data_IF_012903181822
#
_entry.id   IF_012903181822
#
_cell.length_a   1.000
_cell.length_b   1.000
_cell.length_c   1.000
_cell.angle_alpha   90.00
_cell.angle_beta   90.00
_cell.angle_gamma   90.00
#
_symmetry.space_group_name_H-M   'P 1'
#
loop_
_entity.id
_entity.type
_entity.pdbx_description
1 polymer ?
#
# COMPACT_ATOMS: atom_id res chain seq x y z
N UNK A 1 15.97 -30.09 -2.57
CA UNK A 1 16.37 -28.72 -1.50
C UNK A 1 15.46 -27.57 -2.05
N UNK A 2 14.18 -27.72 -1.85
CA UNK A 2 13.50 -27.02 -3.14
C UNK A 2 13.74 -25.14 -2.57
N UNK A 3 14.51 -24.53 -3.43
CA UNK A 3 14.64 -22.71 -3.52
C UNK A 3 13.61 -22.14 -3.31
N UNK A 4 13.51 -21.18 -2.62
CA UNK A 4 12.68 -20.56 -2.05
C UNK A 4 12.88 -19.58 -3.07
N UNK A 5 11.44 -19.42 -3.48
CA UNK A 5 11.17 -18.57 -4.90
C UNK A 5 11.17 -17.32 -4.39
N UNK A 6 12.46 -16.61 -4.33
CA UNK A 6 12.11 -15.05 -5.19
C UNK A 6 10.79 -14.18 -5.15
N UNK A 7 10.08 -14.07 -4.31
CA UNK A 7 9.16 -12.88 -4.63
C UNK A 7 10.05 -11.15 -4.97
N UNK A 8 9.86 -11.31 -6.32
CA UNK A 8 10.07 -9.48 -6.49
C UNK A 8 8.37 -8.87 -6.10
N UNK A 9 8.64 -8.83 -4.61
CA UNK A 9 7.97 -8.55 -3.48
C UNK A 9 7.62 -6.81 -4.04
N UNK A 10 6.44 -6.45 -4.63
CA UNK A 10 5.88 -5.05 -4.66
C UNK A 10 6.63 -4.58 -2.79
N UNK A 11 6.92 -3.22 -2.78
CA UNK A 11 6.74 -2.90 -1.65
C UNK A 11 6.06 -1.07 -1.74
N UNK A 12 5.61 -0.95 -0.27
CA UNK A 12 4.54 -0.19 -0.58
C UNK A 12 5.56 1.77 0.08
N UNK A 13 6.15 1.60 0.93
CA UNK A 13 7.20 2.17 0.69
C UNK A 13 8.02 3.39 -0.20
N UNK A 14 8.52 1.81 -0.62
CA UNK A 14 9.40 2.31 -2.70
C UNK A 14 7.91 3.27 -3.24
N UNK A 15 7.17 2.30 -3.00
CA UNK A 15 5.80 3.50 -4.06
C UNK A 15 5.41 4.53 -3.68
N UNK A 16 5.10 4.82 -2.55
CA UNK A 16 4.88 6.14 -2.04
C UNK A 16 6.22 7.21 -2.28
N UNK A 17 7.72 7.02 -2.23
CA UNK A 17 8.13 7.49 -2.63
C UNK A 17 8.20 7.54 -4.24
N UNK A 18 8.15 6.78 -5.17
CA UNK A 18 7.71 6.93 -6.59
C UNK A 18 6.70 8.02 -6.62
N UNK A 19 5.47 7.91 -6.19
CA UNK A 19 4.31 8.88 -6.05
C UNK A 19 4.71 10.57 -6.22
N UNK A 20 5.60 9.96 -4.67
CA UNK A 20 5.88 11.53 -4.20
C UNK A 20 6.96 12.60 -5.20
N UNK A 21 7.75 11.48 -6.42
CA UNK A 21 8.73 11.74 -7.24
C UNK A 21 7.90 12.52 -7.91
N UNK A 22 6.91 11.79 -8.62
CA UNK A 22 6.28 12.26 -9.72
C UNK A 22 5.48 13.51 -9.74
N UNK A 23 4.51 13.85 -8.42
CA UNK A 23 4.17 14.97 -7.89
C UNK A 23 4.69 16.22 -7.74
N UNK A 24 6.27 15.87 -7.48
CA UNK A 24 7.30 16.78 -7.68
C UNK A 24 7.79 17.11 -8.91
N UNK A 25 7.80 16.31 -10.07
CA UNK A 25 7.99 16.22 -11.05
C UNK A 25 6.08 17.29 -12.05
N UNK A 26 5.60 16.53 -11.50
CA UNK A 26 4.24 17.69 -11.76
C UNK A 26 4.02 19.49 -11.36
N UNK A 27 4.67 19.15 -10.54
CA UNK A 27 4.25 20.63 -9.66
C UNK A 27 5.77 21.59 -10.35
N UNK A 28 6.89 20.94 -11.02
CA UNK A 28 7.29 21.71 -10.76
C UNK A 28 7.16 22.45 -12.41
N UNK A 29 6.16 22.15 -12.89
CA UNK A 29 5.70 23.05 -14.18
C UNK A 29 6.22 23.17 -15.27
N UNK A 30 7.31 22.00 -15.43
CA UNK A 30 8.67 21.97 -16.71
C UNK A 30 8.30 20.96 -17.48
N UNK A 31 6.97 20.06 -17.64
CA UNK A 31 6.11 18.96 -18.25
C UNK A 31 5.05 19.12 -19.39
N UNK A 32 5.26 19.02 -20.96
CA UNK A 32 4.56 19.11 -21.15
C UNK A 32 2.73 18.17 -20.70
N UNK A 33 1.61 18.96 -21.50
CA UNK A 33 0.35 18.74 -21.01
C UNK A 33 0.62 17.01 -21.15
N UNK A 34 0.84 16.88 -22.26
CA UNK A 34 0.73 14.86 -22.71
C UNK A 34 1.42 14.23 -21.66
N UNK A 35 3.24 14.43 -21.33
CA UNK A 35 3.66 14.27 -20.19
C UNK A 35 3.02 14.06 -18.65
N UNK A 36 2.62 15.61 -18.82
CA UNK A 36 1.42 15.71 -17.36
C UNK A 36 0.27 14.44 -16.72
N UNK A 37 -0.53 14.09 -17.96
CA UNK A 37 -1.26 13.01 -17.86
C UNK A 37 -0.17 11.84 -18.14
N UNK A 38 0.23 11.63 -18.72
CA UNK A 38 1.22 9.74 -18.39
C UNK A 38 1.32 10.01 -17.23
N UNK A 39 2.51 10.92 -16.74
CA UNK A 39 2.83 10.23 -14.80
C UNK A 39 1.64 10.33 -14.39
N UNK A 40 0.83 11.34 -14.15
CA UNK A 40 -0.69 11.70 -13.40
C UNK A 40 -1.12 9.67 -13.42
N UNK A 41 -1.33 9.77 -14.74
CA UNK A 41 -1.73 8.04 -14.63
C UNK A 41 -1.12 6.83 -14.41
N UNK A 42 0.21 6.92 -13.92
CA UNK A 42 1.12 6.26 -13.51
C UNK A 42 0.90 6.48 -11.91
N UNK A 43 1.27 7.68 -11.26
CA UNK A 43 0.90 7.90 -9.98
C UNK A 43 -0.74 7.34 -9.42
N UNK A 44 -1.63 7.62 -10.33
CA UNK A 44 -3.27 6.84 -10.11
C UNK A 44 -2.94 5.28 -9.86
N UNK A 45 -1.87 4.59 -10.61
CA UNK A 45 -2.22 2.78 -10.38
C UNK A 45 -1.25 3.21 -9.51
N UNK A 46 -0.80 3.10 -9.34
CA UNK A 46 0.47 3.78 -7.72
C UNK A 46 -0.39 3.50 -6.63
N UNK A 47 -1.10 4.74 -6.51
CA UNK A 47 -2.14 5.06 -5.47
C UNK A 47 -3.09 3.78 -5.30
N UNK A 48 -3.75 2.90 -6.51
CA UNK A 48 -4.51 1.84 -6.37
C UNK A 48 -3.48 0.78 -5.60
N UNK A 49 -2.96 0.23 -6.01
CA UNK A 49 -1.89 -0.51 -5.56
C UNK A 49 -1.67 -0.09 -3.75
N UNK A 50 -1.57 0.84 -3.14
CA UNK A 50 -1.15 1.58 -2.13
C UNK A 50 -2.76 1.09 -1.43
N UNK A 51 -3.59 1.50 -1.59
CA UNK A 51 -4.73 1.27 -1.25
C UNK A 51 -5.12 -0.15 -0.98
N UNK A 52 -5.63 -0.59 -2.06
CA UNK A 52 -5.44 -2.33 -1.71
C UNK A 52 -4.38 -2.87 -0.85
N UNK A 53 -3.24 -2.40 -1.14
CA UNK A 53 -2.15 -3.25 0.53
C UNK A 53 -2.89 -2.84 1.88
N UNK A 54 -2.94 -1.44 1.99
CA UNK A 54 -3.50 -0.76 3.15
C UNK A 54 -4.47 -1.21 3.53
N UNK A 55 -5.92 -1.75 2.40
CA UNK A 55 -6.73 -2.50 2.78
C UNK A 55 -6.75 -3.98 3.09
N UNK A 56 -5.85 -5.03 2.66
CA UNK A 56 -5.45 -6.12 3.43
C UNK A 56 -4.99 -5.92 4.68
N UNK A 57 -3.92 -5.29 4.83
CA UNK A 57 -3.14 -4.90 5.84
C UNK A 57 -4.60 -4.29 7.48
N UNK A 58 -5.01 -3.58 6.81
CA UNK A 58 -6.16 -3.20 8.12
C UNK A 58 -7.00 -4.34 8.22
N UNK A 59 -7.76 -5.16 7.30
CA UNK A 59 -8.44 -6.42 7.65
C UNK A 59 -7.57 -7.44 8.53
N UNK A 60 -6.48 -7.31 8.47
CA UNK A 60 -5.11 -8.50 8.98
C UNK A 60 -5.26 -7.72 10.53
N UNK A 61 -5.24 -6.63 10.87
CA UNK A 61 -5.19 -5.83 12.33
C UNK A 61 -6.31 -6.01 13.24
N UNK A 62 -7.88 -5.43 12.18
CA UNK A 62 -8.91 -6.02 12.60
C UNK A 62 -9.56 -7.44 13.10
N UNK A 63 -9.17 -8.38 12.56
CA UNK A 63 -9.03 -9.53 12.80
C UNK A 63 -8.50 -9.84 14.16
N UNK A 64 -7.08 -9.72 14.67
CA UNK A 64 -6.10 -9.62 15.04
C UNK A 64 -6.93 -9.03 16.86
N UNK A 65 -7.71 -7.83 16.31
CA UNK A 65 -8.14 -7.20 17.45
C UNK A 65 -9.45 -8.21 18.13
N UNK A 66 -10.33 -8.38 17.09
CA UNK A 66 -11.11 -8.97 17.47
C UNK A 66 -10.73 -10.66 18.19
N UNK A 67 -9.62 -11.20 17.62
CA UNK A 67 -9.40 -12.10 18.42
C UNK A 67 -8.84 -12.48 19.98
N UNK A 68 -8.43 -11.33 20.14
CA UNK A 68 -7.80 -10.28 21.51
C UNK A 68 -9.37 -10.35 21.89
N UNK A 69 -10.06 -9.43 21.97
CA UNK A 69 -11.22 -9.16 22.60
C UNK A 69 -11.62 -10.53 22.84
N UNK A 70 -11.82 -11.44 21.80
CA UNK A 70 -12.62 -12.37 21.91
C UNK A 70 -11.95 -13.98 23.40
N UNK A 71 -10.73 -13.51 23.66
CA UNK A 71 -9.82 -13.92 24.58
C UNK A 71 -9.99 -13.54 25.99
N UNK A 72 -9.88 -12.26 25.96
CA UNK A 72 -10.53 -11.38 27.38
C UNK A 72 -12.16 -11.56 28.03
N UNK A 73 -12.71 -11.80 26.55
CA UNK A 73 -14.24 -11.97 27.48
C UNK A 73 -14.56 -13.59 27.70
N UNK A 74 -13.60 -14.24 27.34
CA UNK A 74 -13.61 -15.48 27.72
C UNK A 74 -13.39 -16.18 28.84
N UNK A 75 -12.64 -15.23 29.56
CA UNK A 75 -11.95 -15.52 30.97
C UNK A 75 -12.61 -14.45 32.00
N UNK A 76 -13.80 -13.89 31.25
CA UNK A 76 -14.58 -13.24 32.17
C UNK A 76 -15.63 -14.08 32.76
N UNK A 77 -16.73 -14.77 32.13
CA UNK A 77 -17.45 -15.68 32.43
C UNK A 77 -16.98 -17.28 33.20
N UNK A 78 -16.20 -17.16 33.84
CA UNK A 78 -15.54 -18.39 35.18
C UNK A 78 -15.37 -18.04 35.89
#
# INVERSE_FOLDING_TARGET
>A
MPAKRKASEWNYEATVTQIEEILALIESGDMGLSEVFEQFGVAVEHLKQCESFLGDRRSQVDLLIETLATSDDAEAEF
#
